data_IF_163727824815
#
_entry.id   IF_163727824815
#
_cell.length_a   1.000
_cell.length_b   1.000
_cell.length_c   1.000
_cell.angle_alpha   90.00
_cell.angle_beta   90.00
_cell.angle_gamma   90.00
#
_symmetry.space_group_name_H-M   'P 1'
#
loop_
_entity.id
_entity.type
_entity.pdbx_description
1 polymer ?
#
# COMPACT_ATOMS: atom_id res chain seq x y z
N UNK A 1 27.02 23.32 9.71
CA UNK A 1 26.34 23.78 10.48
C UNK A 1 24.95 23.58 10.45
N UNK A 2 24.07 22.84 9.59
CA UNK A 2 22.96 22.63 9.85
C UNK A 2 22.94 20.70 10.25
N UNK A 3 23.71 20.14 8.83
CA UNK A 3 24.02 18.72 9.55
C UNK A 3 25.04 18.49 10.62
N UNK A 4 25.58 19.20 11.19
CA UNK A 4 26.17 19.37 12.84
C UNK A 4 24.76 19.46 13.74
N UNK A 5 24.22 20.67 13.43
CA UNK A 5 22.64 20.65 14.26
C UNK A 5 21.93 19.56 14.27
N UNK A 6 21.79 18.56 13.31
CA UNK A 6 21.21 17.44 12.82
C UNK A 6 21.62 16.36 13.72
N UNK A 7 22.91 15.94 14.10
CA UNK A 7 23.67 14.97 14.62
C UNK A 7 22.84 15.23 15.90
N UNK A 8 23.47 16.62 16.20
CA UNK A 8 23.36 16.74 17.69
C UNK A 8 22.17 16.74 18.47
N UNK A 9 20.92 17.03 18.08
CA UNK A 9 19.29 17.86 18.30
C UNK A 9 18.26 16.48 17.49
N UNK A 10 18.58 15.54 16.54
CA UNK A 10 18.06 14.56 16.10
C UNK A 10 17.96 13.46 17.40
N UNK A 11 16.45 13.32 17.42
CA UNK A 11 16.42 12.46 18.80
C UNK A 11 17.11 10.75 17.78
N UNK A 12 16.99 9.82 18.15
CA UNK A 12 17.36 8.49 17.81
C UNK A 12 16.30 7.95 17.70
N UNK A 13 16.31 6.59 16.88
CA UNK A 13 15.39 5.74 16.18
C UNK A 13 14.67 5.45 17.72
N UNK A 14 13.02 5.74 17.85
CA UNK A 14 12.23 5.71 18.61
C UNK A 14 11.44 4.19 18.67
N UNK A 15 11.25 3.60 20.11
CA UNK A 15 10.43 2.40 20.14
C UNK A 15 8.69 2.43 18.98
N UNK A 16 8.62 1.22 18.46
CA UNK A 16 7.87 0.88 17.75
C UNK A 16 6.33 0.42 18.18
N UNK A 17 5.05 0.28 18.24
CA UNK A 17 4.21 -0.37 18.54
C UNK A 17 4.14 -1.46 17.36
N UNK A 18 4.25 -3.17 17.63
CA UNK A 18 4.46 -4.14 17.21
C UNK A 18 3.12 -4.77 17.90
N UNK A 19 2.07 -4.63 18.11
CA UNK A 19 0.87 -4.94 18.51
C UNK A 19 1.32 -5.88 20.00
N UNK A 20 1.65 -6.84 20.03
CA UNK A 20 1.80 -7.26 21.28
C UNK A 20 2.94 -7.41 22.12
N UNK A 21 3.77 -6.37 22.05
CA UNK A 21 4.89 -5.72 22.43
C UNK A 21 5.59 -4.16 21.65
N UNK A 22 5.64 -3.21 22.20
CA UNK A 22 7.11 -2.24 21.97
C UNK A 22 8.54 -3.09 21.16
N UNK A 23 9.00 -2.63 20.25
CA UNK A 23 10.04 -3.00 19.70
C UNK A 23 11.09 -2.16 20.10
N UNK A 24 11.92 -2.40 20.85
CA UNK A 24 13.10 -1.64 20.54
C UNK A 24 14.16 -1.60 20.30
N UNK A 25 14.49 -0.01 19.14
CA UNK A 25 15.87 -0.01 18.31
C UNK A 25 16.97 -0.87 18.29
N UNK A 26 17.03 -1.36 19.80
CA UNK A 26 18.64 -1.77 20.50
C UNK A 26 18.74 -3.43 20.12
N UNK A 27 16.97 -3.68 19.69
CA UNK A 27 17.12 -5.03 19.75
C UNK A 27 17.81 -5.76 18.46
N UNK A 28 18.49 -7.24 18.76
CA UNK A 28 18.99 -7.73 17.62
C UNK A 28 18.79 -8.10 16.69
N UNK A 29 17.54 -8.80 17.24
CA UNK A 29 16.39 -9.81 16.11
C UNK A 29 15.71 -8.68 14.98
N UNK A 30 16.14 -8.67 13.41
CA UNK A 30 15.63 -7.41 12.73
C UNK A 30 14.36 -7.83 12.35
N UNK A 31 13.80 -6.73 12.89
CA UNK A 31 12.11 -6.32 12.07
C UNK A 31 11.81 -5.13 11.97
N UNK A 32 11.14 -5.22 10.75
CA UNK A 32 10.11 -3.63 10.36
C UNK A 32 8.91 -3.79 9.74
N UNK A 33 8.44 -2.35 8.67
CA UNK A 33 7.70 -2.90 8.21
C UNK A 33 7.45 -2.19 6.72
N UNK A 34 6.70 -2.32 5.45
CA UNK A 34 6.44 -1.49 4.69
C UNK A 34 5.29 -0.39 4.70
N UNK A 35 6.09 0.58 4.07
CA UNK A 35 5.55 1.99 5.08
C UNK A 35 4.90 2.18 3.59
N UNK A 36 5.50 2.40 2.26
CA UNK A 36 5.30 2.99 1.24
C UNK A 36 5.66 2.23 0.00
N UNK A 37 4.57 1.54 -1.25
CA UNK A 37 5.06 1.35 -2.89
C UNK A 37 5.02 2.49 -3.26
N UNK A 38 6.15 2.30 -4.07
CA UNK A 38 5.85 3.11 -5.76
C UNK A 38 6.47 2.37 -6.74
N UNK A 39 5.53 2.76 -7.59
CA UNK A 39 6.00 2.21 -9.24
C UNK A 39 6.76 3.26 -10.18
N UNK A 40 7.27 2.92 -11.15
CA UNK A 40 7.50 3.40 -12.46
C UNK A 40 8.37 4.74 -11.73
N UNK A 41 9.20 4.92 -10.73
CA UNK A 41 10.45 5.69 -10.18
C UNK A 41 11.30 6.00 -11.45
N UNK A 42 11.74 5.06 -12.30
CA UNK A 42 12.36 5.55 -13.47
C UNK A 42 12.06 5.25 -14.59
N UNK A 43 11.52 6.23 -15.34
CA UNK A 43 10.49 6.08 -15.97
C UNK A 43 10.91 4.57 -17.66
N UNK A 44 12.64 4.56 -17.36
CA UNK A 44 13.10 3.79 -18.08
C UNK A 44 12.53 1.63 -17.45
N UNK A 45 12.72 2.06 -16.63
CA UNK A 45 12.22 1.06 -15.55
C UNK A 45 11.34 0.65 -15.19
N UNK A 46 9.90 -0.27 -15.53
CA UNK A 46 8.55 -0.28 -15.27
C UNK A 46 8.83 -1.25 -13.63
N UNK A 47 9.60 -0.80 -13.07
CA UNK A 47 9.53 -1.35 -11.60
C UNK A 47 9.01 -1.02 -10.21
N UNK A 48 8.82 -1.73 -9.00
CA UNK A 48 7.93 -1.40 -8.00
C UNK A 48 9.20 -0.85 -7.20
N UNK A 49 9.07 -0.08 -6.62
CA UNK A 49 10.13 -0.25 -4.92
C UNK A 49 9.51 -0.40 -3.28
N UNK A 50 9.10 -1.18 -2.68
CA UNK A 50 9.19 -1.31 -1.68
C UNK A 50 9.62 -0.56 -0.22
N UNK A 51 9.37 0.45 -0.04
CA UNK A 51 10.48 1.01 0.55
C UNK A 51 9.82 0.75 2.39
N UNK A 52 11.19 0.08 3.27
CA UNK A 52 10.86 -0.90 4.34
C UNK A 52 11.50 0.41 4.84
N UNK A 53 10.84 0.44 6.21
CA UNK A 53 11.67 0.77 7.44
C UNK A 53 11.74 -0.22 8.58
N UNK A 54 13.46 -0.25 8.87
CA UNK A 54 13.99 -1.49 9.87
C UNK A 54 13.67 -0.38 11.03
N UNK A 55 13.39 -1.45 12.34
CA UNK A 55 12.64 -0.82 13.37
C UNK A 55 13.51 -1.47 14.41
N UNK A 56 13.95 -2.90 14.33
CA UNK A 56 15.51 -3.07 14.76
C UNK A 56 16.22 -3.86 14.05
N UNK A 57 16.89 -4.68 14.85
CA UNK A 57 18.19 -5.18 14.31
C UNK A 57 18.70 -5.03 12.94
N UNK A 58 19.44 -5.91 12.09
CA UNK A 58 20.20 -5.55 10.94
C UNK A 58 20.00 -5.74 9.83
N UNK A 59 19.42 -5.45 8.91
CA UNK A 59 19.36 -5.77 7.21
C UNK A 59 20.71 -6.39 6.71
N UNK A 60 20.88 -7.79 6.28
CA UNK A 60 21.82 -8.21 5.40
C UNK A 60 21.64 -8.90 3.72
N UNK A 61 22.56 -8.46 3.01
CA UNK A 61 22.09 -8.30 1.50
C UNK A 61 21.30 -9.95 1.67
N UNK A 62 20.47 -10.83 1.22
CA UNK A 62 20.31 -12.10 1.23
C UNK A 62 19.68 -12.70 2.31
N UNK A 63 19.51 -11.68 3.41
CA UNK A 63 18.86 -12.76 4.55
C UNK A 63 17.20 -13.40 4.68
N UNK A 64 17.42 -14.19 4.95
CA UNK A 64 16.15 -14.34 5.33
C UNK A 64 15.15 -13.77 6.15
N UNK A 65 13.88 -13.88 5.93
CA UNK A 65 12.64 -13.30 7.04
C UNK A 65 11.48 -13.69 6.82
N UNK A 66 10.75 -13.63 8.16
CA UNK A 66 9.64 -14.19 7.84
C UNK A 66 8.60 -13.19 7.94
N UNK A 67 7.84 -13.38 6.68
CA UNK A 67 6.48 -12.65 6.10
C UNK A 67 5.21 -12.40 6.63
N UNK A 68 4.46 -11.73 7.84
CA UNK A 68 4.02 -12.34 8.73
C UNK A 68 2.28 -12.36 7.88
N UNK A 69 2.13 -11.36 6.77
CA UNK A 69 0.27 -11.84 6.48
C UNK A 69 1.03 -12.62 5.68
N UNK A 70 2.12 -13.34 4.76
CA UNK A 70 1.87 -14.17 3.65
C UNK A 70 2.39 -16.01 4.64
N UNK A 71 2.64 -15.83 5.79
CA UNK A 71 2.65 -16.83 6.86
C UNK A 71 4.13 -18.05 6.36
N UNK A 72 4.78 -17.27 5.63
CA UNK A 72 6.21 -17.44 5.26
C UNK A 72 7.59 -16.66 5.06
N UNK A 73 8.53 -17.99 4.65
CA UNK A 73 10.35 -16.94 4.88
C UNK A 73 10.08 -16.75 3.67
N UNK A 74 10.73 -15.39 3.29
CA UNK A 74 10.93 -14.64 1.96
C UNK A 74 12.64 -14.22 2.37
N UNK A 75 13.34 -14.02 1.10
CA UNK A 75 14.60 -13.48 1.04
C UNK A 75 14.49 -12.09 0.60
N UNK A 76 15.09 -11.42 0.99
CA UNK A 76 15.69 -10.18 1.47
C UNK A 76 16.61 -10.01 0.39
N UNK A 77 16.68 -9.59 -0.68
CA UNK A 77 17.72 -9.50 -1.80
C UNK A 77 17.66 -8.12 -2.43
N UNK A 78 19.26 -7.40 -2.70
CA UNK A 78 19.66 -6.51 -3.64
C UNK A 78 18.37 -5.07 -2.98
N UNK A 79 18.93 -4.90 -1.78
CA UNK A 79 18.04 -3.11 -0.98
C UNK A 79 18.75 -2.42 -1.89
N UNK A 80 18.15 -1.11 -1.56
CA UNK A 80 18.53 0.10 -2.85
C UNK A 80 18.65 0.94 -1.57
N UNK A 81 19.25 1.92 -1.45
CA UNK A 81 19.35 3.04 -0.83
C UNK A 81 18.93 4.74 -1.84
N UNK A 82 18.32 5.75 -1.80
CA UNK A 82 18.41 6.40 -2.48
C UNK A 82 18.64 7.89 -2.32
N UNK A 83 19.94 7.96 -2.99
CA UNK A 83 20.67 9.29 -3.17
C UNK A 83 20.12 10.62 -4.03
N UNK A 84 19.65 11.33 -4.00
CA UNK A 84 18.45 12.29 -4.99
C UNK A 84 17.97 11.50 -5.89
N UNK A 85 18.39 11.44 -6.98
CA UNK A 85 18.21 10.05 -8.31
C UNK A 85 18.76 9.24 -9.01
N UNK A 86 19.85 9.08 -7.96
CA UNK A 86 20.62 7.94 -8.40
C UNK A 86 19.94 6.57 -7.27
N UNK A 87 19.88 5.49 -7.74
CA UNK A 87 19.83 4.11 -6.58
C UNK A 87 21.08 3.36 -6.60
N UNK A 88 21.42 3.47 -5.33
CA UNK A 88 22.51 2.89 -4.53
C UNK A 88 21.96 1.54 -4.00
N UNK A 89 22.93 0.55 -4.32
CA UNK A 89 23.01 -0.79 -3.84
C UNK A 89 23.22 -0.78 -2.56
N UNK A 90 22.81 -1.84 -1.19
CA UNK A 90 22.41 -1.52 0.37
C UNK A 90 23.40 -2.91 0.68
N UNK A 91 24.50 -3.17 0.92
CA UNK A 91 24.91 -4.45 1.40
C UNK A 91 24.25 -4.77 2.73
N UNK A 92 24.03 -3.61 4.01
CA UNK A 92 23.88 -3.39 5.13
C UNK A 92 23.16 -2.55 5.60
N UNK A 93 22.21 -2.30 6.72
CA UNK A 93 21.25 -1.40 7.04
C UNK A 93 20.53 -1.58 8.77
N UNK A 94 20.57 -0.84 9.57
CA UNK A 94 20.68 -0.97 10.60
C UNK A 94 19.16 -0.07 11.18
N UNK A 95 18.32 -0.16 12.51
CA UNK A 95 17.48 0.04 12.89
C UNK A 95 17.89 1.69 12.62
N UNK A 96 16.26 2.32 12.31
CA UNK A 96 15.69 3.71 11.84
C UNK A 96 16.57 3.91 10.28
N UNK A 97 17.00 3.38 9.27
CA UNK A 97 17.13 3.61 7.96
C UNK A 97 15.78 2.72 6.87
N UNK A 98 15.77 3.40 6.42
CA UNK A 98 15.02 2.98 5.45
C UNK A 98 15.64 2.52 3.93
N UNK A 99 15.15 1.33 3.56
CA UNK A 99 15.71 0.96 2.56
C UNK A 99 14.51 0.45 1.32
N UNK A 100 14.89 0.29 0.13
CA UNK A 100 13.91 0.11 -0.96
C UNK A 100 14.35 -1.05 -1.33
N UNK A 101 12.78 -2.06 -1.56
CA UNK A 101 13.11 -3.55 -1.97
C UNK A 101 12.30 -3.45 -2.84
N UNK A 102 12.67 -4.33 -3.96
CA UNK A 102 12.50 -4.58 -5.18
C UNK A 102 11.28 -5.48 -5.06
N UNK A 103 9.99 -4.89 -5.17
CA UNK A 103 8.63 -5.15 -5.51
C UNK A 103 7.59 -6.32 -6.44
N UNK A 104 7.68 -7.47 -6.80
CA UNK A 104 7.19 -8.34 -7.61
C UNK A 104 5.69 -8.62 -7.51
N UNK A 105 5.15 -7.60 -6.40
CA UNK A 105 3.62 -7.72 -6.36
C UNK A 105 3.41 -8.70 -4.90
N UNK A 106 4.30 -9.16 -3.88
CA UNK A 106 4.44 -9.76 -2.86
C UNK A 106 4.30 -8.87 -1.90
N UNK A 107 4.66 -7.55 -1.74
CA UNK A 107 4.68 -6.99 -0.47
C UNK A 107 3.71 -6.05 -0.59
N UNK A 108 3.15 -5.18 0.18
CA UNK A 108 1.80 -4.66 0.47
C UNK A 108 2.44 -3.71 1.59
N UNK A 109 1.65 -2.61 1.67
CA UNK A 109 1.54 -1.56 2.66
C UNK A 109 1.18 -1.74 3.95
N UNK A 110 2.06 -1.96 5.12
CA UNK A 110 1.82 -2.55 6.53
C UNK A 110 2.35 -3.54 6.32
N UNK A 111 2.75 -4.48 5.60
CA UNK A 111 3.42 -5.92 5.32
C UNK A 111 4.59 -5.67 6.71
N UNK A 112 4.52 -6.70 7.30
CA UNK A 112 5.44 -6.96 8.45
C UNK A 112 6.51 -7.83 8.46
N UNK A 113 7.80 -7.70 8.14
CA UNK A 113 9.03 -8.69 8.81
C UNK A 113 9.60 -9.15 9.56
N UNK A 114 10.37 -9.86 9.86
CA UNK A 114 10.87 -10.09 11.25
C UNK A 114 11.69 -11.24 11.12
N UNK A 115 12.61 -11.82 12.01
CA UNK A 115 13.47 -12.78 11.66
C UNK A 115 12.54 -14.12 12.88
N UNK A 116 11.25 -14.31 12.86
CA UNK A 116 10.38 -15.42 13.46
C UNK A 116 9.41 -14.95 14.46
N UNK A 117 9.73 -13.69 14.74
CA UNK A 117 8.82 -13.06 16.00
C UNK A 117 7.49 -13.09 15.52
N UNK A 118 5.92 -13.23 15.67
CA UNK A 118 5.01 -13.00 15.47
C UNK A 118 4.90 -11.49 15.53
N UNK A 119 5.02 -10.72 14.78
CA UNK A 119 4.46 -9.13 14.87
C UNK A 119 4.00 -8.38 14.27
N UNK A 120 3.09 -7.78 14.49
CA UNK A 120 2.41 -6.47 14.15
C UNK A 120 2.60 -5.22 13.95
N UNK A 121 3.13 -4.23 12.71
CA UNK A 121 3.36 -3.05 13.47
C UNK A 121 2.38 -1.78 12.67
N UNK A 122 1.89 -0.94 13.66
CA UNK A 122 0.98 -0.57 13.31
C UNK A 122 1.21 0.88 13.26
N UNK A 123 0.31 2.11 12.66
CA UNK A 123 0.88 3.05 12.44
C UNK A 123 0.38 3.63 11.33
N UNK A 124 0.72 3.79 10.53
CA UNK A 124 -0.15 3.87 9.27
C UNK A 124 -1.21 4.13 8.52
N UNK A 125 -1.55 5.65 8.63
CA UNK A 125 -3.41 6.26 8.48
C UNK A 125 -3.42 5.83 7.81
N UNK A 126 -4.22 4.74 7.80
CA UNK A 126 -5.48 4.66 6.54
C UNK A 126 -7.04 5.76 7.02
N UNK A 127 -7.06 6.34 5.84
CA UNK A 127 -8.06 7.13 5.79
C UNK A 127 -9.17 6.14 4.30
N UNK A 128 -10.45 6.23 5.33
CA UNK A 128 -11.79 5.98 4.47
C UNK A 128 -11.91 7.48 3.46
N UNK A 129 -12.08 7.08 2.19
CA UNK A 129 -12.44 8.30 1.23
C UNK A 129 -13.84 8.83 1.43
N UNK A 130 -13.74 10.05 1.01
CA UNK A 130 -15.06 10.74 0.81
C UNK A 130 -15.72 11.45 -0.07
N UNK A 131 -14.99 11.14 -1.36
CA UNK A 131 -14.82 11.24 -2.05
C UNK A 131 -14.99 9.78 -3.29
N UNK A 132 -16.27 9.55 -4.08
CA UNK A 132 -16.29 8.85 -4.78
C UNK A 132 -16.41 8.93 -6.50
N UNK A 133 -16.01 8.21 -7.46
CA UNK A 133 -16.06 8.40 -8.45
C UNK A 133 -15.79 6.94 -9.54
N UNK A 134 -16.91 6.86 -10.40
CA UNK A 134 -16.26 5.65 -11.48
C UNK A 134 -15.45 6.15 -12.51
N UNK A 135 -14.49 5.47 -13.05
CA UNK A 135 -13.27 5.38 -13.94
C UNK A 135 -13.45 4.63 -15.12
N UNK A 136 -13.41 5.64 -16.36
CA UNK A 136 -13.40 4.55 -17.31
C UNK A 136 -12.60 4.93 -18.60
N UNK A 137 -11.74 4.20 -19.53
CA UNK A 137 -11.30 4.49 -20.37
C UNK A 137 -11.77 5.47 -21.33
N UNK A 138 -11.66 6.68 -21.74
CA UNK A 138 -11.73 7.68 -22.82
C UNK A 138 -11.92 6.80 -24.23
N UNK A 139 -10.85 5.97 -24.34
CA UNK A 139 -10.90 5.09 -25.74
C UNK A 139 -10.93 3.59 -24.93
N UNK A 140 -12.37 2.97 -25.63
CA UNK A 140 -12.70 1.60 -25.16
C UNK A 140 -11.34 0.92 -25.03
N UNK A 141 -10.28 0.80 -26.39
CA UNK A 141 -9.20 -0.35 -26.36
C UNK A 141 -7.78 -0.42 -25.55
N UNK A 142 -7.97 1.09 -24.33
CA UNK A 142 -7.34 0.82 -23.63
C UNK A 142 -7.90 0.63 -22.20
N UNK A 143 -9.10 -0.32 -22.04
CA UNK A 143 -9.12 -0.75 -21.16
C UNK A 143 -8.58 -1.68 -20.33
N UNK A 144 -7.73 -2.11 -20.45
CA UNK A 144 -6.74 -2.98 -19.40
C UNK A 144 -6.03 -2.37 -19.22
N UNK A 145 -5.28 -1.24 -19.74
CA UNK A 145 -3.91 -0.20 -19.54
C UNK A 145 -4.59 0.53 -18.18
N UNK A 146 -5.90 1.15 -18.61
CA UNK A 146 -6.75 1.74 -17.23
C UNK A 146 -6.40 0.87 -15.76
N UNK A 147 -7.25 -0.51 -16.36
CA UNK A 147 -7.31 -1.36 -15.56
C UNK A 147 -5.90 -1.42 -14.67
N UNK A 148 -4.67 -1.98 -15.37
CA UNK A 148 -3.33 -2.07 -14.98
C UNK A 148 -3.07 -0.98 -13.76
N UNK A 149 -2.97 0.16 -14.73
CA UNK A 149 -2.38 1.48 -14.19
C UNK A 149 -3.36 1.98 -12.34
N UNK A 150 -4.78 1.82 -12.86
CA UNK A 150 -5.54 1.82 -11.63
C UNK A 150 -5.08 0.85 -10.42
N UNK A 151 -4.93 -0.21 -10.57
CA UNK A 151 -4.56 -1.29 -10.00
C UNK A 151 -3.34 -1.08 -8.84
N UNK A 152 -2.14 -0.59 -9.93
CA UNK A 152 -0.97 -0.40 -9.37
C UNK A 152 -1.20 0.88 -9.07
N UNK A 153 -1.46 2.03 -9.14
CA UNK A 153 -1.85 2.78 -8.26
C UNK A 153 -2.44 3.21 -6.81
N UNK A 154 -3.44 1.91 -6.72
CA UNK A 154 -4.25 1.79 -5.65
C UNK A 154 -3.11 0.74 -4.48
N UNK A 155 -2.24 -0.22 -5.00
CA UNK A 155 -1.72 -0.66 -4.49
C UNK A 155 -0.50 -0.05 -4.02
N UNK A 156 0.21 1.24 -4.78
CA UNK A 156 1.10 2.39 -3.95
C UNK A 156 0.25 3.18 -3.22
N UNK A 157 -1.31 2.51 -2.66
CA UNK A 157 -2.20 4.16 -1.73
C UNK A 157 -2.15 5.73 -2.68
N UNK A 158 -1.96 5.31 -3.71
CA UNK A 158 -1.98 6.66 -4.20
C UNK A 158 -3.93 7.38 -4.58
N UNK A 159 -4.62 5.94 -4.46
CA UNK A 159 -6.10 5.97 -4.99
C UNK A 159 -6.63 4.61 -4.26
N UNK A 160 -7.52 4.96 -3.78
CA UNK A 160 -8.74 3.73 -3.17
C UNK A 160 -8.86 2.75 -4.31
N UNK A 161 -8.91 1.76 -5.06
CA UNK A 161 -9.78 1.48 -6.42
C UNK A 161 -11.11 0.61 -5.28
N UNK A 162 -11.95 0.19 -6.18
CA UNK A 162 -12.81 -0.81 -5.63
C UNK A 162 -13.36 -1.23 -6.95
N UNK A 163 -13.58 -2.72 -6.83
CA UNK A 163 -14.72 -3.16 -7.73
C UNK A 163 -15.75 -3.84 -7.41
N UNK A 164 -16.75 -3.75 -8.28
CA UNK A 164 -17.89 -4.03 -7.62
C UNK A 164 -18.48 -5.53 -8.35
N UNK A 165 -18.82 -6.51 -7.17
CA UNK A 165 -19.42 -7.32 -7.10
C UNK A 165 -20.00 -7.75 -8.47
N UNK A 166 -20.86 -6.95 -8.57
CA UNK A 166 -22.05 -7.13 -9.73
C UNK A 166 -22.17 -5.62 -10.38
N UNK A 167 -21.81 -5.88 -11.77
CA UNK A 167 -22.14 -4.95 -12.93
C UNK A 167 -20.52 -4.70 -13.00
N UNK A 168 -19.57 -5.00 -12.41
CA UNK A 168 -17.78 -4.88 -12.83
C UNK A 168 -17.43 -3.53 -12.90
N UNK A 169 -17.98 -2.35 -12.39
CA UNK A 169 -17.61 -0.79 -12.68
C UNK A 169 -16.57 -0.96 -11.78
N UNK A 170 -15.51 0.02 -11.95
CA UNK A 170 -14.21 0.08 -11.39
C UNK A 170 -14.69 1.47 -10.41
N UNK A 171 -14.75 1.70 -9.35
CA UNK A 171 -14.48 2.88 -8.86
C UNK A 171 -13.39 3.16 -7.84
N UNK A 172 -13.22 4.43 -7.83
CA UNK A 172 -12.30 5.14 -7.01
C UNK A 172 -12.63 6.10 -5.67
N UNK A 173 -12.04 5.84 -4.94
CA UNK A 173 -12.10 6.38 -3.43
C UNK A 173 -11.05 7.70 -3.05
N UNK A 174 -11.70 8.98 -2.83
CA UNK A 174 -10.51 9.32 -2.44
C UNK A 174 -10.67 10.62 -0.97
N UNK A 175 -9.72 11.45 -0.43
CA UNK A 175 -10.23 12.01 0.70
C UNK A 175 -10.33 13.49 0.22
N UNK A 176 -9.80 13.60 -1.02
CA UNK A 176 -10.24 14.83 -1.50
C UNK A 176 -9.69 15.04 -3.38
N UNK A 177 -10.49 16.13 -3.92
CA UNK A 177 -10.21 15.96 -5.54
C UNK A 177 -8.85 15.91 -6.01
N UNK A 178 -7.76 16.64 -5.33
CA UNK A 178 -6.44 16.89 -6.07
C UNK A 178 -6.27 15.02 -5.97
N UNK A 179 -6.54 14.23 -5.46
CA UNK A 179 -6.28 12.51 -5.64
C UNK A 179 -7.01 12.15 -7.01
N UNK A 180 -8.00 12.13 -7.63
CA UNK A 180 -8.33 12.39 -8.58
C UNK A 180 -7.13 12.86 -10.13
N UNK A 181 -6.97 14.34 -9.88
CA UNK A 181 -6.31 14.91 -10.69
C UNK A 181 -4.56 14.16 -10.82
N UNK A 182 -4.14 13.98 -9.58
CA UNK A 182 -3.24 13.25 -9.68
C UNK A 182 -3.18 11.60 -10.33
N UNK A 183 -3.70 11.34 -10.28
CA UNK A 183 -3.91 10.02 -10.40
C UNK A 183 -4.01 10.07 -12.18
N UNK A 184 -5.35 10.82 -12.87
CA UNK A 184 -5.60 11.19 -14.00
C UNK A 184 -4.20 11.27 -14.61
N UNK A 185 -3.29 12.35 -14.26
CA UNK A 185 -2.00 12.92 -14.94
C UNK A 185 -0.85 11.42 -15.30
N UNK A 186 -0.88 10.97 -13.75
CA UNK A 186 -0.19 9.65 -13.46
C UNK A 186 -0.73 8.59 -14.84
N UNK A 187 -2.35 8.00 -14.74
CA UNK A 187 -2.12 7.39 -16.07
C UNK A 187 -1.99 7.88 -17.24
N UNK A 188 -2.24 9.15 -17.48
CA UNK A 188 -1.64 9.70 -18.97
C UNK A 188 -0.16 9.27 -19.21
N UNK A 189 0.76 9.88 -17.96
CA UNK A 189 2.17 10.08 -18.16
C UNK A 189 2.85 8.33 -18.31
N UNK A 190 2.40 7.72 -17.36
CA UNK A 190 3.12 6.11 -17.04
C UNK A 190 2.62 5.36 -17.89
N UNK A 191 0.68 5.37 -17.74
CA UNK A 191 0.00 4.18 -18.55
C UNK A 191 -0.56 4.68 -20.03
N UNK A 192 -0.35 5.78 -20.23
CA UNK A 192 -0.65 6.33 -21.87
C UNK A 192 -2.47 6.61 -21.89
N UNK A 193 -3.12 6.55 -20.92
CA UNK A 193 -4.35 6.16 -20.78
C UNK A 193 -5.14 7.58 -20.33
N UNK A 194 -6.11 8.23 -21.16
CA UNK A 194 -6.90 9.10 -20.60
C UNK A 194 -8.06 8.52 -19.93
N UNK A 195 -8.30 8.83 -18.55
CA UNK A 195 -9.39 8.22 -18.18
C UNK A 195 -10.51 9.42 -17.91
N UNK A 196 -11.77 8.89 -18.26
CA UNK A 196 -12.89 10.00 -17.83
C UNK A 196 -13.41 9.29 -16.25
N UNK A 197 -13.96 10.54 -15.65
CA UNK A 197 -14.40 10.41 -14.52
C UNK A 197 -15.98 10.73 -14.23
N UNK A 198 -16.45 9.82 -13.99
CA UNK A 198 -17.65 10.33 -13.33
C UNK A 198 -18.44 9.68 -12.12
N UNK A 199 -19.01 10.89 -11.61
CA UNK A 199 -19.76 11.00 -9.83
C UNK A 199 -20.56 9.54 -10.09
N UNK A 200 -20.01 9.11 -8.71
CA UNK A 200 -20.87 7.40 -8.28
C UNK A 200 -21.70 8.24 -7.33
N UNK A 201 -22.76 7.58 -7.12
CA UNK A 201 -23.41 7.83 -5.63
C UNK A 201 -23.68 7.32 -4.50
N UNK A 202 -22.43 7.54 -3.78
CA UNK A 202 -21.44 6.06 -2.99
C UNK A 202 -20.94 7.78 -1.78
N UNK A 203 -21.39 7.40 -0.39
CA UNK A 203 -21.22 8.29 0.69
C UNK A 203 -20.18 8.05 1.23
N UNK A 204 -20.19 6.95 1.45
CA UNK A 204 -18.90 6.37 2.33
C UNK A 204 -18.69 4.46 1.98
N UNK A 205 -17.51 4.32 2.09
CA UNK A 205 -17.12 2.77 2.41
C UNK A 205 -16.63 2.50 3.50
N UNK A 206 -17.19 1.15 3.89
CA UNK A 206 -17.03 0.22 4.94
C UNK A 206 -16.69 -1.29 5.01
N UNK A 207 -15.53 -1.56 5.51
CA UNK A 207 -14.41 -3.04 5.45
C UNK A 207 -15.57 -3.84 6.46
N UNK A 208 -15.67 -5.07 5.63
CA UNK A 208 -16.33 -6.32 6.28
C UNK A 208 -15.25 -7.12 7.38
N UNK A 209 -15.77 -7.46 8.35
CA UNK A 209 -15.78 -8.77 9.00
C UNK A 209 -16.49 -9.42 9.25
N UNK A 210 -16.56 -11.25 9.23
CA UNK A 210 -17.57 -11.75 9.78
C UNK A 210 -17.31 -12.82 10.75
N UNK A 211 -17.76 -12.66 11.63
CA UNK A 211 -17.46 -14.14 12.51
C UNK A 211 -17.72 -15.24 11.64
N UNK A 212 -18.16 -16.06 10.55
CA UNK A 212 -18.33 -17.03 9.99
C UNK A 212 -18.72 -16.96 8.78
N UNK A 213 -18.14 -17.93 7.93
CA UNK A 213 -18.37 -17.95 6.09
C UNK A 213 -19.98 -18.15 6.06
N UNK A 214 -21.06 -18.70 6.63
CA UNK A 214 -22.29 -18.53 6.58
C UNK A 214 -23.36 -17.04 6.72
N UNK A 215 -22.77 -16.51 7.37
CA UNK A 215 -22.89 -15.25 7.56
C UNK A 215 -22.97 -14.00 6.33
N UNK A 216 -21.26 -14.71 6.27
CA UNK A 216 -20.86 -13.82 4.83
C UNK A 216 -21.30 -14.45 3.75
N UNK A 217 -21.96 -15.20 3.72
CA UNK A 217 -22.35 -15.25 2.34
C UNK A 217 -23.79 -14.85 2.04
N UNK A 218 -24.68 -14.93 3.50
CA UNK A 218 -25.89 -14.42 3.17
C UNK A 218 -25.98 -12.77 2.94
N UNK A 219 -25.26 -12.13 3.69
CA UNK A 219 -25.29 -10.84 3.27
C UNK A 219 -24.64 -10.54 2.07
N UNK A 220 -23.36 -11.20 1.34
CA UNK A 220 -22.95 -10.79 0.43
C UNK A 220 -24.48 -11.08 -0.68
N UNK A 221 -25.27 -11.85 -0.26
CA UNK A 221 -26.45 -12.39 -1.55
C UNK A 221 -27.18 -10.72 -1.05
N UNK A 222 -27.86 -10.69 -0.02
CA UNK A 222 -28.95 -9.65 0.20
C UNK A 222 -28.61 -8.39 -0.17
N UNK A 223 -27.36 -7.65 -0.36
CA UNK A 223 -26.40 -6.38 -0.33
C UNK A 223 -25.26 -6.34 -1.39
N UNK A 224 -25.50 -7.32 -2.50
CA UNK A 224 -24.50 -7.85 -3.83
C UNK A 224 -24.27 -6.33 -4.10
N UNK A 225 -25.66 -5.39 -4.31
CA UNK A 225 -25.37 -4.27 -5.45
C UNK A 225 -24.59 -3.41 -4.56
N UNK A 226 -24.08 -3.54 -3.46
CA UNK A 226 -23.56 -2.98 -2.81
C UNK A 226 -22.09 -3.16 -2.38
N UNK A 227 -22.05 -4.30 -2.59
CA UNK A 227 -20.86 -5.26 -2.36
C UNK A 227 -19.55 -4.81 -3.32
N UNK A 228 -18.30 -4.58 -2.57
CA UNK A 228 -16.63 -4.13 -3.72
C UNK A 228 -16.06 -5.04 -3.26
N UNK A 229 -14.72 -5.33 -4.00
CA UNK A 229 -13.51 -5.39 -3.32
C UNK A 229 -12.46 -4.21 -3.47
N UNK A 230 -11.84 -4.36 -2.47
CA UNK A 230 -10.62 -3.62 -2.48
C UNK A 230 -8.96 -4.21 -3.46
N UNK A 231 -8.42 -3.54 -3.47
CA UNK A 231 -6.96 -3.81 -3.97
C UNK A 231 -6.12 -4.93 -3.17
N UNK A 232 -6.88 -5.21 -2.19
CA UNK A 232 -6.21 -6.34 -1.03
C UNK A 232 -6.73 -7.29 -1.30
N UNK A 233 -8.01 -7.56 -2.15
CA UNK A 233 -9.22 -8.64 -2.27
C UNK A 233 -10.27 -8.80 -1.34
N UNK A 234 -10.28 -7.16 0.17
CA UNK A 234 -11.11 -7.12 1.59
C UNK A 234 -12.69 -6.53 0.67
N UNK A 235 -13.39 -7.41 1.04
CA UNK A 235 -14.90 -7.31 1.21
C UNK A 235 -15.03 -5.90 1.87
N UNK A 236 -15.43 -5.26 0.72
CA UNK A 236 -15.95 -3.95 1.12
C UNK A 236 -17.85 -3.22 0.97
N UNK A 237 -18.37 -2.64 1.78
CA UNK A 237 -20.10 -2.09 2.10
C UNK A 237 -19.60 -1.02 1.14
N UNK A 238 -20.21 -0.55 0.44
CA UNK A 238 -20.27 0.59 -0.25
C UNK A 238 -21.53 1.96 -0.35
N UNK A 239 -21.91 2.03 0.52
CA UNK A 239 -23.20 3.02 0.91
C UNK A 239 -23.79 4.55 0.58
N UNK A 240 -24.61 4.09 -0.16
CA UNK A 240 -25.47 5.56 -0.64
C UNK A 240 -25.26 6.51 0.38
N UNK A 241 -25.71 6.65 1.64
CA UNK A 241 -26.12 7.59 3.01
C UNK A 241 -25.42 7.27 4.33
N UNK A 242 -25.14 8.05 4.48
CA UNK A 242 -24.74 8.12 6.21
C UNK A 242 -25.63 7.07 6.93
N UNK A 243 -26.92 6.99 6.92
CA UNK A 243 -27.67 6.13 7.75
C UNK A 243 -27.98 4.88 6.99
N UNK A 244 -26.67 3.72 7.37
CA UNK A 244 -26.93 2.23 7.52
C UNK A 244 -26.60 1.57 8.87
#
# INVERSE_FOLDING_TARGET
EILHALVEWAPPPQPRDAGPRPVQPAEAAFTGFVFKIQANMDPRHRDRIAFFRICSGRYASGMKVWHQRLGREIKLANALTFLANERVRMDDAVAGDIIGIHNHGQLQIGDTLTEGEVLGFKGIPYFAPELFRSARPRDPIKAKQLQKGLRELGEEGAIQKFEKLVGGDTLLGAVGQLQFEVVAQRLQSEYKVDALYDEADIHTARWLTFPDDATRRNFEKQQSGHMARDVDDNLVYLAANRHI
#
